data_IF_673196806713
#
_entry.id   IF_673196806713
#
_cell.length_a   1.000
_cell.length_b   1.000
_cell.length_c   1.000
_cell.angle_alpha   90.00
_cell.angle_beta   90.00
_cell.angle_gamma   90.00
#
_symmetry.space_group_name_H-M   'P 1'
#
loop_
_entity.id
_entity.type
_entity.pdbx_description
1 polymer ?
#
# COMPACT_ATOMS: atom_id res chain seq x y z
N UNK A 1 4.31 8.64 -1.57
CA UNK A 1 4.33 7.34 -1.38
C UNK A 1 4.33 7.03 -3.41
N UNK A 2 3.89 7.60 -3.88
CA UNK A 2 3.65 7.67 -5.56
C UNK A 2 5.69 7.61 -6.14
N UNK A 3 6.19 8.67 -6.08
CA UNK A 3 7.73 8.53 -5.71
C UNK A 3 8.40 7.34 -5.60
N UNK A 4 8.33 6.85 -4.16
CA UNK A 4 8.61 5.40 -4.00
C UNK A 4 7.64 4.64 -4.50
N UNK A 5 6.98 4.36 -4.89
CA UNK A 5 6.15 2.79 -6.34
C UNK A 5 6.96 3.35 -6.98
N UNK A 6 7.36 4.33 -7.94
CA UNK A 6 7.63 4.34 -9.34
C UNK A 6 9.46 3.83 -9.31
N UNK A 7 10.10 4.09 -7.90
CA UNK A 7 11.81 4.03 -7.99
C UNK A 7 11.70 2.56 -7.48
N UNK A 8 10.62 1.71 -7.00
CA UNK A 8 10.40 0.48 -6.90
C UNK A 8 10.02 -0.14 -7.98
N UNK A 9 9.34 0.47 -8.77
CA UNK A 9 9.13 -0.78 -9.81
C UNK A 9 10.27 -0.48 -10.74
N UNK A 10 10.85 0.61 -10.98
CA UNK A 10 12.36 1.11 -12.13
C UNK A 10 13.39 -0.20 -11.70
N UNK A 11 13.72 -0.35 -9.78
CA UNK A 11 14.21 -1.04 -9.25
C UNK A 11 14.21 -2.50 -9.55
N UNK A 12 13.11 -2.92 -9.60
CA UNK A 12 12.68 -4.80 -9.39
C UNK A 12 13.14 -4.96 -11.60
N UNK A 13 12.47 -4.20 -12.14
CA UNK A 13 12.67 -3.96 -13.26
C UNK A 13 14.61 -4.36 -14.02
N UNK A 14 14.99 -3.24 -13.56
CA UNK A 14 16.42 -3.46 -13.55
C UNK A 14 17.23 -4.69 -13.17
N UNK A 15 16.73 -5.23 -11.98
CA UNK A 15 17.46 -6.26 -11.58
C UNK A 15 16.66 -7.42 -12.43
N UNK A 16 15.79 -7.93 -12.41
CA UNK A 16 14.74 -8.66 -13.70
C UNK A 16 16.17 -9.07 -14.78
N UNK A 17 16.21 -7.74 -15.36
CA UNK A 17 16.97 -7.68 -16.88
C UNK A 17 18.14 -8.00 -16.58
N UNK A 18 19.05 -7.25 -15.27
CA UNK A 18 20.62 -8.23 -14.85
C UNK A 18 20.37 -9.59 -14.86
N UNK A 19 19.56 -10.46 -14.26
CA UNK A 19 19.48 -11.36 -13.72
C UNK A 19 18.93 -12.61 -15.26
N UNK A 20 18.17 -12.01 -15.84
CA UNK A 20 17.49 -12.51 -17.16
C UNK A 20 18.91 -12.52 -18.48
N UNK A 21 19.90 -11.81 -18.52
CA UNK A 21 20.95 -11.20 -19.45
C UNK A 21 22.19 -11.35 -18.81
N UNK A 22 22.24 -12.31 -17.76
CA UNK A 22 23.43 -12.69 -17.10
C UNK A 22 24.86 -11.53 -17.21
N UNK A 23 24.79 -10.81 -17.25
CA UNK A 23 25.93 -9.89 -17.67
C UNK A 23 27.09 -9.72 -16.64
N UNK A 24 26.89 -10.52 -15.46
CA UNK A 24 28.35 -10.71 -14.34
C UNK A 24 27.85 -11.77 -13.35
N UNK A 25 28.55 -13.20 -13.74
CA UNK A 25 27.81 -13.73 -12.63
C UNK A 25 29.09 -14.08 -11.20
N UNK A 26 29.80 -13.34 -11.64
CA UNK A 26 30.68 -13.27 -10.37
C UNK A 26 30.18 -12.13 -9.17
N UNK A 27 28.93 -11.43 -9.57
CA UNK A 27 28.26 -10.50 -8.91
C UNK A 27 26.90 -11.49 -8.57
N UNK A 28 26.46 -12.76 -8.69
CA UNK A 28 25.40 -13.04 -8.11
C UNK A 28 24.67 -12.99 -6.77
N UNK A 29 25.96 -13.35 -6.03
CA UNK A 29 25.66 -12.58 -4.39
C UNK A 29 24.96 -11.74 -4.23
N UNK A 30 25.56 -10.54 -5.10
CA UNK A 30 24.52 -8.73 -4.43
C UNK A 30 23.91 -8.54 -5.50
N UNK A 31 22.91 -9.80 -6.34
CA UNK A 31 21.81 -10.05 -7.06
C UNK A 31 20.81 -10.58 -6.08
N UNK A 32 21.20 -11.49 -5.51
CA UNK A 32 20.76 -12.10 -4.62
C UNK A 32 20.20 -11.27 -3.01
N UNK A 33 21.39 -10.93 -2.85
CA UNK A 33 20.78 -9.72 -1.38
C UNK A 33 19.98 -8.57 -2.28
N UNK A 34 19.89 -8.32 -3.41
CA UNK A 34 19.27 -6.98 -3.44
C UNK A 34 17.72 -7.37 -4.33
N UNK A 35 18.03 -8.92 -4.09
CA UNK A 35 16.08 -9.70 -4.45
C UNK A 35 15.49 -9.64 -2.94
N UNK A 36 16.64 -10.21 -1.92
CA UNK A 36 15.64 -9.69 -0.60
C UNK A 36 15.63 -8.30 0.21
N UNK A 37 16.08 -7.47 -0.22
CA UNK A 37 16.01 -6.18 0.26
C UNK A 37 14.83 -5.94 -0.47
N UNK A 38 14.60 -6.14 -2.05
CA UNK A 38 13.20 -5.65 -2.22
C UNK A 38 11.81 -6.38 -2.25
N UNK A 39 12.10 -7.78 -1.84
CA UNK A 39 10.88 -8.63 -1.24
C UNK A 39 10.59 -7.92 0.44
N UNK A 40 11.19 -7.85 0.72
CA UNK A 40 11.01 -7.10 2.44
C UNK A 40 10.52 -5.74 2.32
N UNK A 41 11.70 -4.89 1.39
CA UNK A 41 10.45 -3.41 1.17
C UNK A 41 8.79 -3.44 0.56
N UNK A 42 8.71 -4.11 -0.24
CA UNK A 42 7.75 -4.69 -0.65
C UNK A 42 6.66 -5.60 0.11
N UNK A 43 7.19 -5.75 1.19
CA UNK A 43 6.23 -6.33 2.37
C UNK A 43 6.40 -5.47 3.19
N UNK A 44 6.82 -4.43 3.33
CA UNK A 44 6.95 -2.99 4.49
C UNK A 44 5.75 -2.33 3.89
N UNK A 45 6.00 -2.00 2.46
CA UNK A 45 4.90 -1.13 1.73
C UNK A 45 3.51 -1.64 1.74
N UNK A 46 3.09 -3.02 1.76
CA UNK A 46 2.12 -3.87 1.94
C UNK A 46 1.76 -3.23 3.28
N UNK A 47 2.28 -3.37 4.20
CA UNK A 47 2.19 -3.37 5.85
C UNK A 47 1.43 -1.99 6.07
N UNK A 48 2.20 -0.78 5.37
CA UNK A 48 1.79 0.23 5.79
C UNK A 48 0.52 0.67 4.79
N UNK A 49 0.51 0.32 3.45
CA UNK A 49 -0.38 0.44 2.83
C UNK A 49 -1.75 -0.04 3.40
N UNK A 50 -1.72 -1.34 4.40
CA UNK A 50 -3.22 -2.09 4.94
C UNK A 50 -3.32 -1.39 6.24
N UNK A 51 -2.13 -0.27 6.97
CA UNK A 51 -2.74 0.13 8.06
C UNK A 51 -3.09 1.25 7.92
N UNK A 52 -2.96 1.70 6.78
CA UNK A 52 -3.48 3.32 6.55
C UNK A 52 -5.27 3.15 5.94
N UNK A 53 -5.67 1.94 5.49
CA UNK A 53 -6.41 0.92 5.23
C UNK A 53 -7.46 0.80 6.41
N UNK A 54 -7.15 0.57 7.40
CA UNK A 54 -7.62 0.47 8.42
C UNK A 54 -7.98 1.21 9.25
N UNK A 55 -6.86 2.02 9.45
CA UNK A 55 -7.11 3.53 10.29
C UNK A 55 -8.35 4.37 9.44
N UNK A 56 -8.17 4.09 8.71
CA UNK A 56 -9.25 4.75 7.64
C UNK A 56 -10.64 4.74 7.76
N UNK A 57 -10.84 3.19 7.92
CA UNK A 57 -11.54 2.10 7.69
C UNK A 57 -12.23 2.92 9.26
N UNK A 58 -11.89 2.28 10.67
CA UNK A 58 -11.81 3.19 12.10
C UNK A 58 -12.49 4.34 11.90
N UNK A 59 -12.12 5.45 11.29
CA UNK A 59 -12.56 6.69 11.75
C UNK A 59 -13.81 6.64 10.47
N UNK A 60 -14.39 5.80 9.60
CA UNK A 60 -15.23 5.79 9.44
C UNK A 60 -16.34 5.25 10.39
N UNK A 61 -15.96 4.25 10.45
CA UNK A 61 -17.04 3.45 11.82
C UNK A 61 -17.11 4.14 12.86
N UNK A 62 -15.90 5.37 13.24
CA UNK A 62 -16.53 5.90 14.43
C UNK A 62 -17.45 7.36 14.19
N UNK A 63 -17.52 7.68 13.17
CA UNK A 63 -18.23 9.14 12.53
C UNK A 63 -19.83 7.83 12.37
N UNK A 64 -19.99 6.96 12.02
CA UNK A 64 -21.16 5.99 12.01
C UNK A 64 -22.05 5.54 13.43
N UNK A 65 -21.11 5.63 14.57
CA UNK A 65 -21.10 5.19 15.78
C UNK A 65 -21.44 6.07 17.07
N UNK A 66 -21.02 7.60 16.32
CA UNK A 66 -20.66 8.69 17.16
C UNK A 66 -22.54 9.27 17.41
N UNK A 67 -22.79 9.57 18.81
CA UNK A 67 -24.31 9.61 19.11
C UNK A 67 -24.90 11.21 18.41
N UNK A 68 -24.93 11.23 17.26
CA UNK A 68 -24.89 12.30 16.13
C UNK A 68 -26.49 12.79 16.98
N UNK A 69 -27.59 11.78 17.02
CA UNK A 69 -28.43 12.45 17.39
C UNK A 69 -28.65 13.53 18.31
N UNK A 70 -27.91 13.85 19.63
CA UNK A 70 -27.44 15.08 20.38
C UNK A 70 -26.84 16.23 19.90
N UNK A 71 -26.25 15.86 18.44
CA UNK A 71 -25.66 17.31 18.23
C UNK A 71 -26.49 18.35 17.57
N UNK A 72 -26.27 19.49 18.04
CA UNK A 72 -26.55 20.81 17.46
C UNK A 72 -26.46 20.79 15.60
N UNK A 73 -27.64 21.62 15.18
CA UNK A 73 -27.90 21.30 13.70
C UNK A 73 -26.74 21.79 12.99
N UNK A 74 -25.64 22.48 13.19
CA UNK A 74 -24.48 23.10 12.48
C UNK A 74 -23.68 21.42 12.20
N UNK A 75 -23.30 20.81 13.62
CA UNK A 75 -22.77 19.53 13.25
C UNK A 75 -23.45 18.21 12.39
N UNK A 76 -24.12 18.22 12.90
CA UNK A 76 -25.06 17.03 11.94
C UNK A 76 -24.76 17.55 10.28
N UNK A 77 -24.83 18.86 9.97
CA UNK A 77 -24.67 19.04 8.77
C UNK A 77 -23.34 18.76 8.05
N UNK A 78 -22.42 19.16 8.93
CA UNK A 78 -20.86 18.81 8.77
C UNK A 78 -20.82 17.13 8.46
N UNK A 79 -21.53 16.62 9.80
CA UNK A 79 -21.17 14.81 9.20
C UNK A 79 -21.85 14.42 8.14
N UNK A 80 -22.72 15.00 7.48
CA UNK A 80 -23.42 14.56 6.34
C UNK A 80 -22.53 14.67 5.35
N UNK A 81 -21.99 15.95 5.18
CA UNK A 81 -20.69 16.41 4.19
C UNK A 81 -19.62 15.53 4.28
N UNK A 82 -19.09 15.05 5.55
CA UNK A 82 -17.90 14.61 5.84
C UNK A 82 -18.09 12.68 5.29
N UNK A 83 -19.35 12.52 5.77
CA UNK A 83 -19.50 11.02 5.85
C UNK A 83 -19.63 10.59 4.33
N UNK A 84 -19.37 10.91 3.11
CA UNK A 84 -19.18 10.38 1.75
C UNK A 84 -18.27 10.60 1.54
N UNK A 85 -17.44 11.76 1.97
CA UNK A 85 -16.03 11.70 1.37
C UNK A 85 -14.96 10.63 2.49
N UNK A 86 -15.59 10.01 3.50
CA UNK A 86 -14.83 9.06 4.32
C UNK A 86 -14.54 7.33 3.53
N UNK A 87 -14.77 7.64 1.93
CA UNK A 87 -14.26 6.34 1.59
C UNK A 87 -12.97 5.80 2.37
N UNK A 88 -12.55 4.55 2.51
CA UNK A 88 -11.55 4.28 3.27
C UNK A 88 -10.43 4.33 2.16
N UNK A 89 -9.32 5.14 2.55
CA UNK A 89 -7.80 5.02 1.69
C UNK A 89 -7.69 4.11 1.53
N UNK A 90 -7.15 4.03 -0.38
CA UNK A 90 -6.74 2.28 -0.94
C UNK A 90 -5.44 3.25 -1.00
N UNK A 91 -4.00 2.65 -1.07
CA UNK A 91 -2.91 2.78 -1.31
C UNK A 91 -2.78 2.06 -2.80
N UNK A 92 -3.07 2.47 -4.04
CA UNK A 92 -3.19 1.34 -5.20
C UNK A 92 -1.66 1.78 -5.94
N UNK A 93 -1.15 0.61 -6.33
CA UNK A 93 -0.05 1.07 -7.42
C UNK A 93 -0.74 1.23 -8.81
N UNK A 94 -0.31 2.51 -9.13
CA UNK A 94 -0.91 3.05 -10.02
C UNK A 94 -2.97 2.27 -10.91
N UNK A 95 -3.63 2.07 -10.36
CA UNK A 95 -4.47 1.30 -9.81
C UNK A 95 -4.78 -0.29 -10.12
N UNK A 96 -3.28 -0.93 -10.96
CA UNK A 96 -3.11 -2.09 -10.83
C UNK A 96 -3.43 -3.09 -9.35
N UNK A 97 -2.64 -2.41 -8.77
CA UNK A 97 -2.22 -3.38 -7.06
C UNK A 97 -3.02 -2.81 -6.25
N UNK A 98 -3.71 -2.91 -5.14
CA UNK A 98 -4.36 -2.28 -4.04
C UNK A 98 -2.80 -2.98 -3.29
N UNK A 99 -2.37 -2.25 -2.26
CA UNK A 99 -1.12 -2.66 -1.46
C UNK A 99 -1.85 -3.19 0.05
N UNK A 100 -2.43 -4.44 0.24
CA UNK A 100 -2.87 -5.45 1.26
C UNK A 100 -2.32 -6.15 1.27
N UNK A 101 -2.74 -6.92 2.61
CA UNK A 101 -1.63 -8.25 2.45
C UNK A 101 -2.56 -9.44 1.63
N UNK A 102 -3.19 -9.15 0.83
CA UNK A 102 -3.21 -10.41 -0.22
C UNK A 102 -2.23 -10.22 -0.97
N UNK A 103 -1.27 -8.90 -1.13
CA UNK A 103 -0.43 -8.99 -2.13
C UNK A 103 0.81 -9.87 -1.69
N UNK A 104 0.94 -10.39 -0.45
CA UNK A 104 1.81 -11.06 0.21
C UNK A 104 1.40 -12.31 0.00
N UNK A 105 0.54 -12.64 0.13
CA UNK A 105 0.17 -13.99 -0.17
C UNK A 105 0.21 -14.65 -1.48
N UNK A 106 0.01 -13.67 -2.71
CA UNK A 106 0.29 -13.79 -4.12
C UNK A 106 1.47 -13.88 -4.66
N UNK A 107 2.88 -12.95 -3.80
CA UNK A 107 4.48 -13.31 -4.01
C UNK A 107 4.44 -14.31 -3.60
N UNK A 108 4.30 -14.97 -1.94
CA UNK A 108 4.89 -16.02 -1.82
C UNK A 108 3.98 -17.93 -2.37
N UNK A 109 3.67 -17.42 -3.08
CA UNK A 109 3.20 -18.66 -4.09
C UNK A 109 3.83 -18.90 -5.59
N UNK A 110 5.05 -17.92 -5.54
CA UNK A 110 5.54 -17.89 -6.98
C UNK A 110 7.03 -18.72 -6.68
#
# INVERSE_FOLDING_TARGET
MLFLMAAYILCTAGIIFFVMTNIRPDTNWRLVYALLNEILIGMGLSVVGQSMYDESYKIKDMFYNCPWMYWNERNKKTLLIILPCTKPIQVSCFDLVILNHSVITKVGVL
#
